data_IF_498937238587
#
_entry.id   IF_498937238587
#
_cell.length_a   1.000
_cell.length_b   1.000
_cell.length_c   1.000
_cell.angle_alpha   90.00
_cell.angle_beta   90.00
_cell.angle_gamma   90.00
#
_symmetry.space_group_name_H-M   'P 1'
#
loop_
_entity.id
_entity.type
_entity.pdbx_description
1 polymer ?
#
# COMPACT_ATOMS: atom_id res chain seq x y z
N UNK A 1 -12.35 21.12 -29.78
CA UNK A 1 -13.06 19.76 -29.22
C UNK A 1 -12.15 18.46 -28.13
N UNK A 2 -10.54 18.76 -28.35
CA UNK A 2 -10.16 17.98 -27.47
C UNK A 2 -10.23 18.64 -25.98
N UNK A 3 -10.96 19.32 -25.55
CA UNK A 3 -11.29 19.48 -24.00
C UNK A 3 -12.48 18.63 -23.54
N UNK A 4 -13.16 17.69 -24.63
CA UNK A 4 -14.16 17.02 -24.33
C UNK A 4 -13.70 15.74 -23.98
N UNK A 5 -13.32 15.44 -24.95
CA UNK A 5 -12.14 13.83 -25.27
C UNK A 5 -11.65 13.99 -23.52
N UNK A 6 -10.42 14.67 -23.25
CA UNK A 6 -9.64 14.53 -22.45
C UNK A 6 -10.87 15.14 -20.58
N UNK A 7 -11.69 15.85 -21.01
CA UNK A 7 -12.99 15.57 -19.94
C UNK A 7 -13.56 14.39 -19.44
N UNK A 8 -14.03 13.82 -20.90
CA UNK A 8 -14.75 12.56 -20.95
C UNK A 8 -13.77 11.31 -20.20
N UNK A 9 -12.65 11.22 -20.65
CA UNK A 9 -11.74 10.36 -20.16
C UNK A 9 -11.30 10.30 -18.74
N UNK A 10 -10.72 11.36 -18.45
CA UNK A 10 -10.79 11.74 -16.63
C UNK A 10 -11.91 11.46 -16.02
N UNK A 11 -13.10 11.62 -16.49
CA UNK A 11 -14.53 11.31 -15.63
C UNK A 11 -14.87 9.87 -15.66
N UNK A 12 -14.48 9.09 -16.64
CA UNK A 12 -14.80 7.56 -16.93
C UNK A 12 -13.67 7.06 -16.29
N UNK A 13 -12.33 7.25 -15.99
CA UNK A 13 -11.49 6.51 -15.56
C UNK A 13 -11.73 7.23 -13.99
N UNK A 14 -12.27 8.28 -13.62
CA UNK A 14 -11.86 8.40 -12.09
C UNK A 14 -13.25 7.88 -11.51
N UNK A 15 -14.12 7.21 -12.33
CA UNK A 15 -15.67 6.87 -11.59
C UNK A 15 -15.17 5.17 -11.72
N UNK A 16 -14.57 4.23 -12.74
CA UNK A 16 -13.70 2.98 -12.39
C UNK A 16 -13.34 3.10 -11.33
N UNK A 17 -11.91 4.16 -11.21
CA UNK A 17 -10.91 3.94 -9.64
C UNK A 17 -11.81 3.78 -8.50
N UNK A 18 -12.70 4.69 -8.29
CA UNK A 18 -13.22 5.39 -7.27
C UNK A 18 -13.87 4.01 -6.80
N UNK A 19 -14.88 3.40 -7.54
CA UNK A 19 -15.39 1.93 -7.72
C UNK A 19 -14.34 1.26 -6.96
N UNK A 20 -13.66 0.97 -7.74
CA UNK A 20 -12.51 -0.17 -6.95
C UNK A 20 -12.03 0.46 -6.01
N UNK A 21 -11.45 1.21 -5.34
CA UNK A 21 -11.07 1.90 -4.40
C UNK A 21 -11.80 1.45 -3.22
N UNK A 22 -12.84 2.18 -2.94
CA UNK A 22 -14.18 1.94 -2.38
C UNK A 22 -14.54 0.32 -1.77
N UNK A 23 -14.24 -0.65 -2.55
CA UNK A 23 -14.05 -2.08 -2.41
C UNK A 23 -12.89 -2.46 -1.76
N UNK A 24 -11.38 -2.11 -1.87
CA UNK A 24 -10.71 -2.23 -1.25
C UNK A 24 -10.73 -0.98 0.26
N UNK A 25 -11.10 -0.31 0.33
CA UNK A 25 -11.36 0.53 1.54
C UNK A 25 -12.16 -0.36 2.77
N UNK A 26 -13.30 -0.85 2.06
CA UNK A 26 -14.26 -1.55 2.41
C UNK A 26 -13.48 -3.24 2.94
N UNK A 27 -13.19 -3.86 2.24
CA UNK A 27 -12.34 -4.81 2.44
C UNK A 27 -11.32 -4.92 3.67
N UNK A 28 -10.33 -3.92 3.72
CA UNK A 28 -9.32 -3.74 4.65
C UNK A 28 -9.97 -3.34 6.01
N UNK A 29 -10.97 -2.27 6.03
CA UNK A 29 -11.84 -1.89 7.36
C UNK A 29 -12.89 -2.98 8.05
N UNK A 30 -13.43 -3.52 7.13
CA UNK A 30 -14.08 -4.79 7.69
C UNK A 30 -13.63 -6.31 8.30
N UNK A 31 -12.40 -6.19 7.74
CA UNK A 31 -11.72 -7.87 7.58
C UNK A 31 -10.66 -7.42 9.45
N UNK A 32 -10.94 -7.65 10.03
CA UNK A 32 -10.28 -7.78 11.30
C UNK A 32 -8.71 -8.09 11.09
N UNK A 33 -8.42 -9.22 10.71
CA UNK A 33 -7.14 -9.79 10.11
C UNK A 33 -6.58 -9.05 9.45
N UNK A 34 -6.74 -8.44 8.55
CA UNK A 34 -6.48 -7.68 7.34
C UNK A 34 -6.03 -5.98 8.14
N UNK A 35 -6.50 -5.40 9.36
CA UNK A 35 -6.76 -4.25 9.64
C UNK A 35 -5.12 -4.66 10.83
N UNK A 36 -4.98 -5.78 11.50
CA UNK A 36 -4.29 -5.79 12.39
C UNK A 36 -2.86 -6.12 11.68
N UNK A 37 -2.68 -5.67 9.99
CA UNK A 37 -1.23 -5.47 9.69
C UNK A 37 -0.71 -3.81 9.75
N UNK A 38 0.20 -4.22 9.90
CA UNK A 38 0.80 -2.38 9.80
C UNK A 38 0.91 -1.82 8.35
N UNK A 39 1.47 -3.02 7.76
CA UNK A 39 1.57 -2.77 6.33
C UNK A 39 0.18 -2.22 5.62
N UNK A 40 -0.89 -3.03 5.73
CA UNK A 40 -2.26 -3.03 5.12
C UNK A 40 -3.09 -1.75 5.79
N UNK A 41 -2.71 -1.24 7.41
CA UNK A 41 -2.86 0.16 7.76
C UNK A 41 -2.06 1.32 6.68
N UNK A 42 -1.10 0.93 6.29
CA UNK A 42 -0.33 2.13 5.21
C UNK A 42 -1.20 2.16 3.92
N UNK A 43 -1.47 0.88 3.31
CA UNK A 43 -2.40 0.71 2.02
C UNK A 43 -3.54 1.18 2.24
N UNK A 44 -4.16 1.05 3.33
CA UNK A 44 -5.95 2.14 3.67
C UNK A 44 -5.31 3.68 3.27
N UNK A 45 -4.44 4.32 3.89
CA UNK A 45 -3.86 5.51 3.98
C UNK A 45 -3.64 6.10 2.59
N UNK A 46 -2.68 5.47 2.35
CA UNK A 46 -3.21 5.39 0.30
C UNK A 46 -3.93 5.15 -0.41
N UNK A 47 -4.72 4.57 -0.17
CA UNK A 47 -5.89 4.43 -0.58
C UNK A 47 -6.94 5.25 -0.58
N UNK A 48 -7.17 5.82 0.85
CA UNK A 48 -7.79 6.88 0.87
C UNK A 48 -7.58 8.05 0.44
N UNK A 49 -6.45 7.99 0.62
CA UNK A 49 -5.71 9.57 -0.33
C UNK A 49 -6.20 10.12 -1.53
N UNK A 50 -5.55 8.38 -2.34
CA UNK A 50 -6.08 8.69 -3.47
C UNK A 50 -7.51 8.82 -3.99
N UNK A 51 -8.58 8.27 -3.30
CA UNK A 51 -10.08 8.21 -3.35
C UNK A 51 -10.47 9.83 -3.19
N UNK A 52 -9.67 10.36 -2.18
CA UNK A 52 -10.13 11.67 -2.71
C UNK A 52 -9.52 12.72 -3.79
N UNK A 53 -8.62 12.41 -3.81
CA UNK A 53 -7.57 13.09 -4.64
C UNK A 53 -8.21 12.76 -6.10
N UNK A 54 -8.98 11.27 -6.15
CA UNK A 54 -9.74 11.34 -7.65
C UNK A 54 -11.09 11.66 -7.36
N UNK A 55 -12.11 11.76 -6.61
CA UNK A 55 -13.00 12.41 -6.13
C UNK A 55 -12.87 13.78 -6.53
N UNK A 56 -11.88 14.73 -6.42
CA UNK A 56 -11.76 15.89 -6.45
C UNK A 56 -11.66 16.17 -8.27
N UNK A 57 -10.53 15.16 -8.53
CA UNK A 57 -9.97 15.55 -10.33
C UNK A 57 -11.63 15.21 -11.10
N UNK A 58 -12.49 14.20 -10.43
CA UNK A 58 -13.59 13.59 -11.38
C UNK A 58 -14.27 14.49 -11.67
N UNK A 59 -14.21 15.46 -10.14
CA UNK A 59 -15.39 16.51 -10.21
C UNK A 59 -14.65 18.00 -10.76
N UNK A 60 -13.54 18.36 -10.86
CA UNK A 60 -12.90 19.37 -11.64
C UNK A 60 -12.94 19.02 -13.21
N UNK A 61 -12.74 17.09 -13.88
CA UNK A 61 -13.14 17.34 -15.00
C UNK A 61 -14.56 17.14 -15.34
N UNK A 62 -15.68 16.57 -14.82
CA UNK A 62 -16.97 16.64 -15.02
C UNK A 62 -17.49 18.44 -15.47
N UNK A 63 -16.93 19.35 -14.66
CA UNK A 63 -16.87 20.77 -14.40
C UNK A 63 -16.53 21.07 -15.40
N UNK A 64 -15.28 20.68 -16.01
CA UNK A 64 -14.88 21.37 -17.40
C UNK A 64 -15.54 20.93 -18.78
N UNK A 65 -16.03 19.25 -18.81
CA UNK A 65 -16.39 19.06 -19.47
C UNK A 65 -17.66 19.61 -19.77
N UNK A 66 -18.50 20.12 -19.11
CA UNK A 66 -20.01 20.70 -19.07
C UNK A 66 -19.83 22.41 -18.99
N UNK A 67 -19.13 22.82 -18.30
CA UNK A 67 -18.85 24.23 -18.19
C UNK A 67 -17.59 24.75 -18.52
N UNK A 68 -16.57 24.62 -19.60
CA UNK A 68 -15.51 24.82 -19.79
C UNK A 68 -15.21 26.39 -20.03
N UNK A 69 -16.05 27.15 -20.08
CA UNK A 69 -15.71 28.81 -20.01
C UNK A 69 -16.08 29.24 -18.85
N UNK A 70 -16.76 28.30 -17.85
CA UNK A 70 -16.79 29.38 -16.64
C UNK A 70 -15.24 28.82 -15.78
N UNK A 71 -15.22 27.94 -16.10
CA UNK A 71 -13.54 26.82 -15.31
C UNK A 71 -12.31 28.03 -15.86
N UNK A 72 -12.73 28.40 -17.31
CA UNK A 72 -11.36 28.61 -17.79
C UNK A 72 -11.65 30.41 -17.13
N UNK A 73 -12.14 30.95 -16.88
CA UNK A 73 -12.14 32.53 -16.42
C UNK A 73 -12.33 32.54 -15.31
N UNK A 74 -12.40 31.09 -14.53
CA UNK A 74 -11.76 31.29 -12.71
C UNK A 74 -10.80 30.50 -12.76
N UNK A 75 -9.43 31.67 -12.76
CA UNK A 75 -7.97 31.29 -12.31
C UNK A 75 -7.92 30.47 -11.26
N UNK A 76 -8.61 31.19 -10.22
CA UNK A 76 -8.38 30.92 -8.66
C UNK A 76 -9.31 29.20 -8.60
N UNK A 77 -9.67 28.60 -9.16
CA UNK A 77 -10.59 27.13 -9.05
C UNK A 77 -9.24 26.44 -9.72
N UNK A 78 -8.44 26.89 -10.51
CA UNK A 78 -7.43 26.12 -11.57
C UNK A 78 -6.42 25.99 -10.92
N UNK A 79 -6.14 27.27 -9.71
CA UNK A 79 -4.94 26.85 -8.97
C UNK A 79 -5.23 25.82 -7.71
N UNK A 80 -6.18 26.20 -7.09
CA UNK A 80 -6.57 25.22 -5.81
C UNK A 80 -6.45 23.75 -6.72
N UNK A 81 -7.68 23.30 -7.78
CA UNK A 81 -7.38 22.43 -8.28
C UNK A 81 -5.86 21.64 -8.95
N UNK A 82 -4.76 22.45 -9.31
CA UNK A 82 -3.72 21.85 -9.71
C UNK A 82 -3.02 22.46 -8.12
N UNK A 83 -3.19 22.63 -6.85
CA UNK A 83 -2.27 22.25 -5.82
C UNK A 83 -2.53 21.27 -5.13
N UNK A 84 -4.22 20.85 -5.01
CA UNK A 84 -4.50 19.79 -4.25
C UNK A 84 -3.81 18.31 -5.50
N UNK A 85 -4.13 18.16 -6.90
CA UNK A 85 -3.55 16.94 -7.83
C UNK A 85 -1.83 17.43 -7.26
N UNK A 86 -1.24 18.28 -7.01
CA UNK A 86 0.44 18.22 -6.49
C UNK A 86 0.61 17.70 -4.87
N UNK A 87 -0.47 18.58 -4.40
CA UNK A 87 -0.54 17.41 -2.65
C UNK A 87 -0.19 16.06 -3.04
N UNK A 88 -1.69 15.58 -3.23
CA UNK A 88 -2.08 14.50 -3.53
C UNK A 88 -1.25 13.49 -4.18
N UNK A 89 0.01 13.95 -5.06
CA UNK A 89 1.41 13.24 -5.88
C UNK A 89 2.08 12.76 -4.78
N UNK A 90 2.26 14.42 -4.26
CA UNK A 90 3.36 14.05 -2.94
C UNK A 90 2.96 13.31 -2.02
N UNK A 91 2.14 13.20 -1.62
CA UNK A 91 1.43 11.97 0.15
C UNK A 91 1.53 10.85 -0.68
N UNK A 92 1.07 10.91 -1.93
CA UNK A 92 1.39 8.83 -2.32
C UNK A 92 2.53 8.87 -2.45
N UNK A 93 4.13 9.85 -2.86
CA UNK A 93 5.35 9.52 -2.95
C UNK A 93 5.55 8.99 -1.72
N UNK A 94 5.32 10.23 -0.58
CA UNK A 94 5.68 9.61 0.85
C UNK A 94 4.89 8.44 0.93
N UNK A 95 3.75 7.77 1.33
CA UNK A 95 3.24 6.82 2.07
C UNK A 95 3.88 5.25 0.83
N UNK A 96 4.12 5.89 -0.38
CA UNK A 96 4.71 4.94 -1.01
C UNK A 96 6.53 4.43 -0.17
N UNK A 97 6.67 5.48 -0.69
CA UNK A 97 8.21 5.18 0.35
C UNK A 97 8.31 4.48 1.86
N UNK A 98 7.26 4.78 2.52
CA UNK A 98 6.82 4.46 3.73
C UNK A 98 6.37 2.80 3.99
N UNK A 99 5.57 2.75 3.12
CA UNK A 99 5.53 1.19 2.91
C UNK A 99 6.89 0.29 2.05
N UNK A 100 7.73 0.76 1.80
CA UNK A 100 8.79 0.07 0.91
C UNK A 100 9.89 0.00 2.28
N UNK A 101 9.89 1.11 3.00
CA UNK A 101 10.75 1.09 3.77
C UNK A 101 10.22 -0.47 5.26
N UNK A 102 8.83 -0.14 5.32
CA UNK A 102 7.88 -1.49 6.03
C UNK A 102 8.27 -2.77 5.89
N UNK A 103 8.47 -2.56 4.12
CA UNK A 103 8.57 -4.04 3.69
C UNK A 103 10.15 -4.61 3.76
N UNK A 104 11.03 -3.08 3.42
CA UNK A 104 11.83 -3.98 3.68
C UNK A 104 12.60 -4.42 5.00
N UNK A 105 12.06 -3.60 6.43
CA UNK A 105 12.29 -4.13 7.52
C UNK A 105 11.71 -5.15 7.84
N UNK A 106 10.73 -5.60 7.52
CA UNK A 106 9.86 -7.01 7.60
C UNK A 106 10.50 -7.75 7.50
N UNK A 107 11.41 -7.78 5.67
CA UNK A 107 12.45 -8.62 5.08
C UNK A 107 13.79 -8.82 5.83
N UNK A 108 13.98 -7.52 6.52
CA UNK A 108 15.61 -7.59 7.59
C UNK A 108 15.28 -8.93 8.26
N UNK A 109 13.72 -8.19 9.32
CA UNK A 109 13.45 -9.18 10.35
C UNK A 109 13.51 -10.75 9.98
N UNK A 110 12.85 -11.26 8.99
CA UNK A 110 12.62 -12.65 8.75
C UNK A 110 13.81 -13.06 8.16
N UNK A 111 14.71 -12.57 7.59
CA UNK A 111 16.42 -13.03 7.18
C UNK A 111 16.67 -13.23 8.21
N UNK A 112 16.84 -11.80 9.67
CA UNK A 112 17.80 -11.84 10.87
C UNK A 112 16.50 -11.80 11.51
N UNK A 113 16.36 -12.84 12.37
CA UNK A 113 15.80 -12.67 13.74
C UNK A 113 16.67 -12.17 14.78
N UNK A 114 15.77 -11.15 15.44
CA UNK A 114 16.53 -10.40 16.75
C UNK A 114 17.13 -11.06 17.54
N UNK A 115 18.13 -12.12 17.41
CA UNK A 115 18.77 -13.30 17.99
C UNK A 115 19.94 -14.27 17.41
N UNK A 116 19.83 -13.77 15.98
CA UNK A 116 21.29 -14.26 15.14
C UNK A 116 22.20 -13.02 14.82
N UNK A 117 22.01 -12.18 15.27
CA UNK A 117 23.12 -11.07 15.73
C UNK A 117 24.53 -11.44 16.38
N UNK A 118 24.80 -12.10 15.93
CA UNK A 118 26.07 -12.67 16.55
C UNK A 118 27.09 -13.57 15.26
N UNK A 119 28.51 -13.12 14.87
CA UNK A 119 29.06 -13.30 13.66
C UNK A 119 28.99 -14.70 13.43
N UNK A 120 28.53 -14.77 11.70
CA UNK A 120 28.50 -16.12 11.24
C UNK A 120 26.99 -16.09 10.66
N UNK A 121 27.58 -15.90 8.92
CA UNK A 121 26.88 -16.59 8.27
C UNK A 121 26.89 -17.98 7.90
N UNK A 122 25.33 -17.86 8.99
CA UNK A 122 24.95 -19.76 9.18
C UNK A 122 23.39 -19.55 7.70
N UNK A 123 23.68 -20.26 7.12
CA UNK A 123 21.85 -20.48 6.49
C UNK A 123 20.78 -20.94 6.91
N UNK A 124 19.86 -20.41 7.42
CA UNK A 124 18.83 -21.03 7.96
C UNK A 124 18.02 -21.69 6.94
N UNK A 125 18.33 -23.51 6.93
CA UNK A 125 17.34 -23.66 5.88
C UNK A 125 15.95 -24.13 6.31
N UNK A 126 15.28 -23.76 5.50
CA UNK A 126 13.74 -23.95 5.95
C UNK A 126 12.76 -25.39 5.58
N UNK A 127 12.48 -25.79 7.16
CA UNK A 127 11.84 -27.14 7.02
C UNK A 127 10.15 -27.30 6.67
N UNK A 128 9.54 -27.57 5.65
CA UNK A 128 8.26 -28.09 6.64
C UNK A 128 8.34 -29.36 6.93
N UNK A 129 7.18 -29.09 8.49
CA UNK A 129 6.77 -30.09 9.04
C UNK A 129 5.33 -30.55 7.82
N UNK A 130 5.13 -31.87 8.72
CA UNK A 130 3.93 -32.52 7.84
C UNK A 130 2.50 -31.70 8.20
N UNK A 131 2.71 -31.17 9.57
CA UNK A 131 1.21 -30.47 10.16
C UNK A 131 1.08 -29.04 9.23
N UNK A 132 1.92 -29.01 7.91
CA UNK A 132 1.95 -27.35 7.66
C UNK A 132 2.76 -26.34 8.62
N UNK A 133 3.60 -26.49 9.64
CA UNK A 133 4.04 -25.57 9.99
C UNK A 133 5.27 -25.77 9.48
N UNK A 134 5.88 -23.98 9.21
CA UNK A 134 7.30 -23.80 8.67
C UNK A 134 8.33 -23.79 9.46
N UNK A 135 8.99 -24.19 9.93
CA UNK A 135 10.10 -24.17 10.58
C UNK A 135 11.46 -23.73 10.40
N UNK A 136 12.40 -22.73 10.91
CA UNK A 136 13.75 -22.24 10.82
C UNK A 136 14.85 -23.19 11.74
N UNK A 137 15.45 -23.97 10.86
CA UNK A 137 16.51 -24.59 11.76
C UNK A 137 18.17 -23.57 11.23
N UNK A 138 18.53 -22.88 12.68
CA UNK A 138 20.05 -22.31 12.66
C UNK A 138 21.11 -23.24 13.32
N UNK A 139 21.84 -23.70 12.35
CA UNK A 139 22.71 -25.21 12.85
C UNK A 139 23.73 -24.23 12.92
N UNK A 140 24.43 -23.60 14.35
CA UNK A 140 25.50 -23.56 15.23
C UNK A 140 26.50 -23.49 15.27
N UNK A 141 27.55 -23.60 14.29
CA UNK A 141 28.84 -24.11 13.79
C UNK A 141 29.38 -24.90 15.00
N UNK A 142 29.18 -24.40 16.62
CA UNK A 142 30.07 -24.79 17.58
C UNK A 142 29.17 -25.19 18.73
N UNK A 143 27.62 -25.78 18.84
CA UNK A 143 27.39 -26.03 19.85
C UNK A 143 26.47 -27.11 19.76
N UNK A 144 26.35 -28.53 19.91
CA UNK A 144 24.98 -29.60 20.24
C UNK A 144 23.76 -29.13 20.52
N UNK A 145 23.23 -28.97 19.48
CA UNK A 145 21.88 -29.27 19.33
C UNK A 145 20.42 -28.20 20.45
N UNK A 146 21.20 -26.73 19.95
CA UNK A 146 20.57 -25.83 20.16
C UNK A 146 18.83 -25.64 19.14
N UNK A 147 18.27 -26.57 19.01
CA UNK A 147 17.08 -26.30 18.23
C UNK A 147 15.91 -25.44 19.55
N UNK A 148 16.02 -23.90 18.82
CA UNK A 148 14.85 -22.78 19.09
C UNK A 148 14.12 -22.93 17.99
N UNK A 149 12.81 -23.79 18.13
CA UNK A 149 11.56 -23.90 17.51
C UNK A 149 11.01 -22.49 18.07
N UNK A 150 10.80 -21.83 16.33
CA UNK A 150 9.81 -20.54 16.46
C UNK A 150 8.79 -21.04 15.92
N UNK A 151 7.77 -21.54 16.65
CA UNK A 151 6.38 -21.66 15.99
C UNK A 151 5.65 -20.33 15.66
N UNK A 152 5.78 -20.22 13.98
CA UNK A 152 4.97 -19.02 13.59
C UNK A 152 3.97 -19.90 13.48
N UNK A 153 2.72 -19.81 14.30
CA UNK A 153 1.57 -20.15 14.31
C UNK A 153 0.44 -19.81 12.96
N UNK A 154 0.05 -20.92 12.35
CA UNK A 154 -0.86 -21.19 11.12
C UNK A 154 -1.15 -20.13 10.44
N UNK A 155 -0.96 -19.07 9.31
CA UNK A 155 -1.40 -18.12 8.79
C UNK A 155 -3.04 -19.24 8.04
N UNK A 156 -3.81 -19.05 8.38
CA UNK A 156 -5.07 -19.95 7.74
C UNK A 156 -5.10 -18.75 6.17
N UNK A 157 -5.12 -19.46 5.32
CA UNK A 157 -5.23 -19.00 4.07
C UNK A 157 -6.72 -19.44 3.90
#
# INVERSE_FOLDING_TARGET
MEHYIFGALYGVMSIIFIMSYIVVVYLIATTKSLRSKSYNLIVLHLTLADLLQLIFNGISSTCFLFWPAVYESHHLVNKICGALALTGWFLYCTLANLLAFNSRTLCKTFLHPPGIVGHGLQSATRYSLPDGTVGYAAHNGNQKHAFRWIRYERIPW
#
